data_IF_645140161596
#
_entry.id   IF_645140161596
#
_cell.length_a   1.000
_cell.length_b   1.000
_cell.length_c   1.000
_cell.angle_alpha   90.00
_cell.angle_beta   90.00
_cell.angle_gamma   90.00
#
_symmetry.space_group_name_H-M   'P 1'
#
loop_
_entity.id
_entity.type
_entity.pdbx_description
1 polymer ?
#
# COMPACT_ATOMS: atom_id res chain seq x y z
N UNK A 1 -29.45 35.54 -12.09
CA UNK A 1 -29.37 34.04 -12.70
C UNK A 1 -27.69 33.70 -12.26
N UNK A 2 -28.30 32.89 -11.27
CA UNK A 2 -26.90 32.52 -10.42
C UNK A 2 -26.20 31.33 -10.54
N UNK A 3 -24.79 31.59 -10.60
CA UNK A 3 -23.89 30.71 -11.60
C UNK A 3 -23.61 29.68 -10.75
N UNK A 4 -23.66 28.24 -11.22
CA UNK A 4 -24.10 27.13 -11.52
C UNK A 4 -22.15 26.61 -10.82
N UNK A 5 -21.66 27.10 -9.42
CA UNK A 5 -20.17 26.69 -9.24
C UNK A 5 -19.84 25.03 -9.72
N UNK A 6 -19.31 25.26 -10.34
CA UNK A 6 -17.94 23.95 -10.94
C UNK A 6 -17.90 22.62 -10.17
N UNK A 7 -18.37 21.32 -9.91
CA UNK A 7 -18.29 20.56 -8.72
C UNK A 7 -17.09 19.90 -9.33
N UNK A 8 -16.05 20.46 -8.97
CA UNK A 8 -14.62 19.76 -8.92
C UNK A 8 -14.49 18.56 -8.20
N UNK A 9 -14.20 17.64 -8.50
CA UNK A 9 -14.21 16.03 -8.13
C UNK A 9 -12.90 16.63 -7.86
N UNK A 10 -12.26 16.32 -6.68
CA UNK A 10 -10.60 16.30 -5.91
C UNK A 10 -10.07 14.67 -5.36
N UNK A 11 -9.42 14.39 -6.46
CA UNK A 11 -8.92 13.27 -6.20
C UNK A 11 -7.73 13.13 -5.31
N UNK A 12 -7.75 12.48 -4.40
CA UNK A 12 -6.11 11.97 -3.14
C UNK A 12 -5.96 11.00 -3.50
N UNK A 13 -4.77 10.67 -3.48
CA UNK A 13 -3.69 9.71 -3.23
C UNK A 13 -3.26 9.71 -2.22
N UNK A 14 -3.39 7.94 -1.41
CA UNK A 14 -3.01 7.88 -0.52
C UNK A 14 -1.65 6.74 -0.79
N UNK A 15 -0.21 6.65 -0.43
CA UNK A 15 0.29 5.21 -0.10
C UNK A 15 0.27 4.58 1.10
N UNK A 16 -0.69 3.53 0.62
CA UNK A 16 -0.82 2.38 2.03
C UNK A 16 0.15 1.05 1.76
N UNK A 17 0.95 0.81 0.89
CA UNK A 17 1.35 -0.44 0.52
C UNK A 17 2.59 -0.05 -0.18
N UNK A 18 3.90 -1.21 -0.43
CA UNK A 18 5.24 -0.95 -0.90
C UNK A 18 5.56 -2.51 -1.15
N UNK A 19 6.46 -2.72 -2.07
CA UNK A 19 7.19 -4.08 -2.42
C UNK A 19 7.97 -3.56 -2.97
N UNK A 20 9.51 -4.25 -2.86
CA UNK A 20 10.63 -4.02 -3.09
C UNK A 20 11.51 -5.73 -3.63
N UNK A 21 12.13 -6.02 -5.22
CA UNK A 21 12.23 -7.21 -5.10
C UNK A 21 13.92 -6.91 -4.95
N UNK A 22 13.98 -8.07 -4.43
CA UNK A 22 15.36 -8.50 -4.31
C UNK A 22 16.16 -9.38 -4.60
N UNK A 23 16.49 -9.24 -5.63
CA UNK A 23 17.29 -9.84 -6.94
C UNK A 23 18.45 -11.25 -5.82
N UNK A 24 19.30 -10.98 -5.25
CA UNK A 24 20.09 -11.77 -4.50
C UNK A 24 19.36 -12.85 -3.86
N UNK A 25 18.38 -12.53 -2.90
CA UNK A 25 17.72 -13.34 -2.59
C UNK A 25 16.10 -14.14 -2.74
N UNK A 26 15.70 -13.72 -4.57
CA UNK A 26 14.85 -13.92 -5.02
C UNK A 26 13.08 -13.76 -4.76
N UNK A 27 13.31 -12.71 -3.78
CA UNK A 27 11.69 -12.63 -3.22
C UNK A 27 11.52 -10.91 -3.12
N UNK A 28 10.37 -10.84 -2.97
CA UNK A 28 10.05 -9.27 -2.65
C UNK A 28 9.68 -8.83 -1.06
N UNK A 29 9.73 -7.46 -1.05
CA UNK A 29 10.04 -7.22 0.71
C UNK A 29 8.85 -6.19 0.61
N UNK A 30 7.54 -7.00 1.90
CA UNK A 30 6.43 -6.08 2.31
C UNK A 30 6.70 -5.04 3.02
N UNK A 31 5.98 -3.48 2.62
CA UNK A 31 6.34 -2.84 3.37
C UNK A 31 4.74 -1.69 3.90
N UNK A 32 4.45 -1.23 5.02
CA UNK A 32 3.45 -0.49 4.76
C UNK A 32 3.58 0.84 6.00
N UNK A 33 2.58 1.65 5.41
CA UNK A 33 2.93 3.33 5.82
C UNK A 33 2.73 2.91 7.10
N UNK A 34 3.09 3.66 8.26
CA UNK A 34 2.74 3.62 9.44
C UNK A 34 2.58 5.09 9.59
N UNK A 35 1.73 6.12 11.41
CA UNK A 35 1.68 6.94 11.26
C UNK A 35 2.50 7.75 11.63
N UNK A 36 3.41 7.33 11.42
CA UNK A 36 4.98 8.01 11.22
C UNK A 36 5.52 8.71 10.35
N UNK A 37 4.52 8.15 8.94
CA UNK A 37 4.49 8.44 7.65
C UNK A 37 6.04 8.10 7.18
N UNK A 38 6.61 6.78 7.87
CA UNK A 38 7.89 6.11 7.24
C UNK A 38 7.00 4.90 6.67
N UNK A 39 8.16 4.41 6.15
CA UNK A 39 7.49 2.90 5.55
C UNK A 39 8.30 1.65 6.11
N UNK A 40 7.46 0.46 6.93
CA UNK A 40 7.86 -0.05 8.12
C UNK A 40 7.71 -1.84 7.00
N UNK A 41 8.85 -2.09 7.63
CA UNK A 41 8.74 -3.63 7.16
C UNK A 41 7.30 -4.54 7.69
N UNK A 42 6.42 -5.25 6.70
CA UNK A 42 5.71 -5.76 7.34
C UNK A 42 5.61 -7.27 8.37
N UNK A 43 5.61 -7.00 9.87
CA UNK A 43 5.96 -7.94 10.76
C UNK A 43 5.49 -9.73 10.23
N UNK A 44 3.98 -9.80 10.01
CA UNK A 44 3.85 -10.70 9.98
C UNK A 44 4.33 -11.23 8.90
N UNK A 45 4.57 -10.69 7.67
CA UNK A 45 4.64 -11.95 6.50
C UNK A 45 6.00 -10.57 5.42
N UNK A 46 7.06 -10.35 6.29
CA UNK A 46 7.96 -9.32 5.70
C UNK A 46 8.53 -9.51 4.20
N UNK A 47 8.29 -11.11 3.88
CA UNK A 47 8.45 -11.02 2.13
C UNK A 47 7.67 -11.90 1.67
N UNK A 48 7.55 -11.87 0.15
CA UNK A 48 6.87 -12.63 -0.68
C UNK A 48 7.29 -13.18 -1.73
N UNK A 49 7.17 -14.24 -2.65
CA UNK A 49 7.43 -14.86 -3.60
C UNK A 49 7.34 -14.06 -5.13
N UNK A 50 6.08 -13.46 -5.20
CA UNK A 50 5.90 -12.57 -6.40
C UNK A 50 5.19 -11.22 -6.11
N UNK A 51 4.66 -10.41 -7.30
CA UNK A 51 3.83 -9.65 -7.13
C UNK A 51 2.81 -9.78 -6.83
N UNK A 52 2.15 -10.95 -7.81
CA UNK A 52 0.98 -11.62 -7.41
C UNK A 52 0.54 -12.05 -6.24
N UNK A 53 1.25 -12.44 -5.37
CA UNK A 53 1.20 -13.08 -3.86
C UNK A 53 1.57 -11.58 -3.19
N UNK A 54 2.04 -10.35 -3.64
CA UNK A 54 2.07 -8.95 -2.57
C UNK A 54 0.75 -8.70 -3.04
N UNK A 55 0.12 -8.62 -4.03
CA UNK A 55 -1.20 -8.20 -3.94
C UNK A 55 -2.32 -8.71 -3.19
N UNK A 56 -2.12 -10.03 -3.47
CA UNK A 56 -3.25 -11.12 -2.66
C UNK A 56 -3.06 -10.33 -1.14
N UNK A 57 -2.19 -9.97 -0.68
CA UNK A 57 -1.87 -9.70 0.65
C UNK A 57 -2.08 -8.69 1.04
N UNK A 58 -1.85 -7.87 0.34
CA UNK A 58 -2.63 -6.06 0.44
C UNK A 58 -4.04 -6.21 0.43
N UNK A 59 -4.82 -7.12 -0.34
CA UNK A 59 -6.49 -7.58 -0.72
C UNK A 59 -6.57 -7.99 0.49
N UNK A 60 -5.92 -8.42 1.13
CA UNK A 60 -6.31 -9.79 2.07
C UNK A 60 -6.31 -8.85 4.13
N UNK A 61 -5.25 -7.80 3.57
CA UNK A 61 -5.49 -7.12 4.57
C UNK A 61 -5.17 -7.47 6.32
N UNK A 62 -5.37 -8.65 6.70
CA UNK A 62 -5.61 -9.57 7.34
C UNK A 62 -5.38 -8.74 9.24
N UNK A 63 -4.20 -7.78 8.75
CA UNK A 63 -3.68 -7.33 10.19
C UNK A 63 -4.16 -5.63 9.99
N UNK A 64 -5.53 -5.27 9.34
CA UNK A 64 -5.44 -3.68 9.13
C UNK A 64 -4.43 -2.94 9.33
N UNK A 65 -3.32 -3.20 8.67
CA UNK A 65 -2.41 -2.40 8.24
C UNK A 65 -2.23 -1.67 6.88
N UNK A 66 -3.24 -1.86 5.87
CA UNK A 66 -2.52 -1.23 4.88
C UNK A 66 -3.96 -0.33 4.91
N UNK A 67 -5.04 -0.39 5.42
CA UNK A 67 -6.22 -0.02 4.98
C UNK A 67 -7.00 0.46 6.82
N UNK A 68 -6.38 0.00 7.68
CA UNK A 68 -6.96 0.31 9.41
C UNK A 68 -6.61 1.94 9.15
#
# INVERSE_FOLDING_TARGET
MGNIANLQNVIREHPVAKTTFVKAKNHWKVFWMRSDLNWHSYSAKPTVKSAKEFCKLVEEDEHHCFFG
#
